data_IF_368834384417
#
_entry.id   IF_368834384417
#
_cell.length_a   1.000
_cell.length_b   1.000
_cell.length_c   1.000
_cell.angle_alpha   90.00
_cell.angle_beta   90.00
_cell.angle_gamma   90.00
#
_symmetry.space_group_name_H-M   'P 1'
#
loop_
_entity.id
_entity.type
_entity.pdbx_description
1 polymer ?
#
# COMPACT_ATOMS: atom_id res chain seq x y z
N UNK A 1 -41.62 4.49 33.76
CA UNK A 1 -40.04 4.99 34.43
C UNK A 1 -39.91 3.28 33.27
N UNK A 2 -40.01 1.96 33.23
CA UNK A 2 -39.03 1.33 33.00
C UNK A 2 -38.94 0.66 31.25
N UNK A 3 -38.91 1.60 30.52
CA UNK A 3 -38.97 1.61 29.14
C UNK A 3 -37.86 2.16 28.49
N UNK A 4 -37.57 3.61 29.43
CA UNK A 4 -36.62 4.13 29.48
C UNK A 4 -35.01 3.89 29.64
N UNK A 5 -35.12 3.23 30.74
CA UNK A 5 -33.90 2.06 31.47
C UNK A 5 -33.46 1.33 30.84
N UNK A 6 -34.16 0.66 29.90
CA UNK A 6 -33.40 -0.25 28.58
C UNK A 6 -33.29 0.72 27.36
N UNK A 7 -33.69 1.09 27.22
CA UNK A 7 -33.54 2.10 25.59
C UNK A 7 -31.94 2.55 26.43
N UNK A 8 -31.10 3.08 27.60
CA UNK A 8 -30.15 3.80 28.19
C UNK A 8 -29.44 2.29 28.12
N UNK A 9 -29.85 1.63 28.68
CA UNK A 9 -28.08 0.06 28.62
C UNK A 9 -28.27 -0.69 27.36
N UNK A 10 -29.38 -0.32 26.31
CA UNK A 10 -29.06 -0.57 24.83
C UNK A 10 -28.22 0.48 24.17
N UNK A 11 -28.20 1.61 24.69
CA UNK A 11 -27.32 2.46 23.75
C UNK A 11 -25.67 2.28 24.11
N UNK A 12 -25.57 2.40 25.99
CA UNK A 12 -24.14 1.99 26.34
C UNK A 12 -23.77 0.69 25.59
N UNK A 13 -24.77 -0.59 25.52
CA UNK A 13 -23.74 -1.46 25.40
C UNK A 13 -23.37 -1.24 23.73
N UNK A 14 -24.32 -0.75 22.17
CA UNK A 14 -23.80 -0.49 21.55
C UNK A 14 -22.43 0.43 21.14
N UNK A 15 -22.53 1.79 22.78
CA UNK A 15 -21.50 2.49 22.42
C UNK A 15 -20.45 1.57 22.84
N UNK A 16 -20.12 0.97 23.76
CA UNK A 16 -19.13 -0.06 24.37
C UNK A 16 -18.35 -1.26 23.19
N UNK A 17 -19.50 -1.39 22.59
CA UNK A 17 -19.17 -2.58 20.93
C UNK A 17 -18.32 -1.42 20.24
N UNK A 18 -18.96 -0.42 19.70
CA UNK A 18 -18.33 0.87 18.74
C UNK A 18 -16.54 0.88 19.11
N UNK A 19 -16.79 1.08 20.97
CA UNK A 19 -15.02 1.53 20.93
C UNK A 19 -14.49 0.46 21.37
N UNK A 20 -14.98 -0.28 21.54
CA UNK A 20 -13.88 -1.78 21.17
C UNK A 20 -13.72 -2.21 19.54
N UNK A 21 -14.50 -1.52 18.63
CA UNK A 21 -14.67 -2.47 17.60
C UNK A 21 -13.36 -1.39 17.15
N UNK A 22 -13.69 0.29 17.03
CA UNK A 22 -12.80 0.83 16.91
C UNK A 22 -11.09 0.72 17.23
N UNK A 23 -11.35 0.74 18.76
CA UNK A 23 -9.70 0.10 19.28
C UNK A 23 -9.19 -1.33 18.72
N UNK A 24 -10.11 -2.21 18.12
CA UNK A 24 -9.43 -3.06 17.13
C UNK A 24 -9.04 -2.75 15.68
N UNK A 25 -9.98 -2.10 15.12
CA UNK A 25 -9.46 -1.47 13.87
C UNK A 25 -8.69 -0.44 13.71
N UNK A 26 -8.02 0.35 14.94
CA UNK A 26 -7.31 1.12 14.55
C UNK A 26 -6.17 1.17 15.52
N UNK A 27 -6.11 -0.24 16.35
CA UNK A 27 -5.10 -0.42 17.05
C UNK A 27 -3.75 -0.70 16.62
N UNK A 28 -3.04 0.14 17.04
CA UNK A 28 -1.09 0.29 16.58
C UNK A 28 -0.86 -0.97 16.57
N UNK A 29 -0.14 -1.88 15.34
CA UNK A 29 0.47 -3.06 15.30
C UNK A 29 1.91 -3.16 16.30
N UNK A 30 1.87 -3.81 17.21
CA UNK A 30 3.12 -4.04 17.66
C UNK A 30 4.51 -3.76 17.43
N UNK A 31 5.16 -2.49 17.84
CA UNK A 31 6.33 -1.76 17.92
C UNK A 31 7.27 -3.00 17.64
N UNK A 32 8.17 -3.19 16.31
CA UNK A 32 9.45 -4.68 16.24
C UNK A 32 10.21 -3.73 16.64
N UNK A 33 10.74 -3.94 18.13
CA UNK A 33 12.48 -3.60 18.68
C UNK A 33 12.95 -3.98 17.39
N UNK A 34 13.60 -3.19 16.59
CA UNK A 34 14.96 -3.43 16.16
C UNK A 34 16.42 -3.03 16.50
N UNK A 35 16.66 -4.05 16.90
CA UNK A 35 18.07 -3.70 17.29
C UNK A 35 19.09 -5.46 17.12
N UNK A 36 19.42 -5.52 15.97
CA UNK A 36 20.74 -5.56 15.91
C UNK A 36 21.28 -5.60 14.74
N UNK A 37 22.51 -4.25 15.01
CA UNK A 37 23.42 -4.24 14.38
C UNK A 37 24.80 -4.68 14.02
N UNK A 38 24.92 -5.81 13.25
CA UNK A 38 26.67 -5.68 12.82
C UNK A 38 26.99 -6.04 11.62
N UNK A 39 27.63 -4.98 10.97
CA UNK A 39 28.68 -5.14 9.84
C UNK A 39 29.19 -6.39 8.84
N UNK A 40 29.47 -5.48 7.53
CA UNK A 40 29.38 -6.25 6.67
C UNK A 40 30.16 -5.34 5.22
N UNK A 41 31.34 -4.54 5.59
CA UNK A 41 31.83 -3.58 4.63
C UNK A 41 31.71 -4.78 3.59
N UNK A 42 31.99 -3.99 1.76
CA UNK A 42 32.44 -3.65 0.97
C UNK A 42 31.74 -2.81 -0.58
N UNK A 43 32.07 -1.41 -0.46
CA UNK A 43 33.34 -0.86 -1.39
C UNK A 43 32.88 -1.75 -2.95
N UNK A 44 32.06 -1.56 -3.80
CA UNK A 44 32.00 -1.20 -5.44
C UNK A 44 31.95 -0.15 -5.87
N UNK A 45 32.90 1.12 -6.30
CA UNK A 45 32.74 2.17 -7.64
C UNK A 45 32.34 1.34 -8.57
N UNK A 46 31.53 2.18 -9.61
CA UNK A 46 31.64 2.52 -10.72
C UNK A 46 30.47 3.53 -11.12
N UNK A 47 31.53 4.94 -11.65
CA UNK A 47 31.27 5.74 -12.34
C UNK A 47 31.25 5.33 -13.53
N UNK A 48 30.13 5.29 -14.64
CA UNK A 48 29.84 5.35 -16.23
C UNK A 48 28.83 6.50 -16.28
N UNK A 49 29.17 7.82 -16.94
CA UNK A 49 28.05 9.15 -16.74
C UNK A 49 27.42 8.43 -18.48
N UNK A 50 25.92 8.90 -18.45
CA UNK A 50 25.68 9.22 -20.38
C UNK A 50 24.16 9.83 -19.30
N UNK A 51 24.39 11.44 -20.04
CA UNK A 51 22.86 12.52 -20.25
C UNK A 51 22.21 12.03 -20.07
N UNK A 52 21.31 12.85 -19.00
CA UNK A 52 19.69 12.78 -18.84
C UNK A 52 19.61 14.53 -18.93
N UNK A 53 18.76 14.71 -19.80
CA UNK A 53 18.30 15.94 -20.10
C UNK A 53 17.33 16.62 -18.77
N UNK A 54 17.78 18.06 -18.23
CA UNK A 54 17.58 18.18 -17.28
C UNK A 54 15.94 18.79 -16.83
N UNK A 55 15.04 18.24 -16.31
CA UNK A 55 14.14 18.29 -16.03
C UNK A 55 13.43 19.73 -15.45
N UNK A 56 12.71 20.11 -16.40
CA UNK A 56 11.85 21.43 -15.97
C UNK A 56 11.58 22.21 -14.94
N UNK A 57 11.82 22.93 -13.91
CA UNK A 57 11.03 23.90 -13.21
C UNK A 57 9.94 23.68 -12.36
N UNK A 58 9.59 21.74 -11.72
CA UNK A 58 8.90 22.33 -10.38
C UNK A 58 8.91 22.58 -9.19
N UNK A 59 10.74 22.60 -8.68
CA UNK A 59 10.71 22.82 -7.54
C UNK A 59 10.55 24.55 -7.32
N UNK A 60 9.89 24.77 -7.49
CA UNK A 60 9.80 26.17 -6.67
C UNK A 60 8.61 26.34 -5.38
N UNK A 61 9.74 25.87 -4.24
CA UNK A 61 8.54 25.63 -3.11
C UNK A 61 8.97 25.13 -1.82
N UNK A 62 10.43 24.41 -1.66
CA UNK A 62 10.74 23.79 -0.20
C UNK A 62 11.61 24.78 -0.04
N UNK A 63 11.26 25.77 1.02
CA UNK A 63 12.35 26.78 2.04
C UNK A 63 12.06 26.45 3.38
N UNK A 64 11.67 25.22 3.98
CA UNK A 64 12.10 24.92 5.33
C UNK A 64 12.54 23.88 5.43
N UNK A 65 13.69 23.42 6.10
CA UNK A 65 14.42 22.83 6.35
C UNK A 65 13.22 21.78 7.23
N UNK A 66 12.60 20.64 6.45
CA UNK A 66 11.95 19.54 7.26
C UNK A 66 12.49 17.88 6.75
N UNK A 67 13.10 17.12 7.26
CA UNK A 67 13.71 15.90 7.47
C UNK A 67 12.57 15.29 6.49
N UNK A 68 11.48 15.70 5.61
CA UNK A 68 10.49 15.18 4.92
C UNK A 68 11.17 15.62 3.60
N UNK A 69 11.88 16.25 3.36
CA UNK A 69 12.67 16.80 2.10
C UNK A 69 13.52 16.13 1.80
N UNK A 70 14.65 15.05 2.58
CA UNK A 70 15.77 14.47 2.68
C UNK A 70 14.68 12.79 2.14
N UNK A 71 13.88 12.55 2.69
CA UNK A 71 13.14 11.30 2.12
C UNK A 71 12.87 11.41 0.67
N UNK A 72 12.29 12.36 -0.07
CA UNK A 72 12.26 13.10 -1.47
C UNK A 72 13.06 12.58 -2.22
N UNK A 73 14.47 13.29 -1.66
CA UNK A 73 15.86 13.13 -2.38
C UNK A 73 16.70 11.45 -2.72
N UNK A 74 16.22 10.62 -1.60
CA UNK A 74 16.96 9.48 -1.67
C UNK A 74 16.13 8.41 -2.08
N UNK A 75 14.54 8.23 -2.24
CA UNK A 75 14.00 8.23 -2.79
C UNK A 75 13.36 8.32 -4.30
N UNK A 76 14.40 7.79 -5.05
CA UNK A 76 14.76 8.72 -6.04
C UNK A 76 12.94 8.35 -7.10
N UNK A 77 13.11 9.19 -8.36
CA UNK A 77 11.98 9.38 -9.12
C UNK A 77 11.12 8.47 -9.26
N UNK A 78 11.59 6.84 -9.41
CA UNK A 78 10.54 5.84 -9.19
C UNK A 78 10.00 5.82 -8.14
N UNK A 79 9.69 6.17 -6.55
CA UNK A 79 8.41 6.50 -6.15
C UNK A 79 7.69 6.41 -6.42
N UNK A 80 7.01 7.11 -7.27
CA UNK A 80 5.72 7.84 -7.47
C UNK A 80 5.32 7.59 -8.74
N UNK A 81 6.12 6.90 -9.84
CA UNK A 81 5.50 6.82 -11.22
C UNK A 81 4.73 5.64 -11.22
N UNK A 82 3.75 5.37 -11.30
CA UNK A 82 2.71 4.77 -11.69
C UNK A 82 2.92 4.33 -13.31
N UNK A 83 3.16 2.88 -13.10
CA UNK A 83 3.66 1.71 -14.35
C UNK A 83 1.92 1.22 -14.49
N UNK A 84 1.82 1.73 -15.63
CA UNK A 84 0.11 0.58 -16.12
C UNK A 84 0.94 -0.10 -16.67
N UNK A 85 0.17 -1.36 -16.37
CA UNK A 85 -0.21 -2.62 -17.41
C UNK A 85 -1.48 -2.98 -18.04
N UNK A 86 -1.50 -4.37 -18.52
CA UNK A 86 -3.10 -4.41 -19.14
C UNK A 86 -4.09 -4.76 -18.26
N UNK A 87 -4.24 -3.32 -17.22
CA UNK A 87 -5.49 -4.17 -16.32
C UNK A 87 -5.70 -2.64 -15.72
N UNK A 88 -6.20 -1.51 -16.89
CA UNK A 88 -6.71 -0.52 -16.77
C UNK A 88 -8.21 -0.94 -16.72
N UNK A 89 -8.74 -1.76 -16.77
CA UNK A 89 -10.08 -1.79 -16.43
C UNK A 89 -10.66 -2.15 -14.70
N UNK A 90 -9.23 -2.82 -14.17
CA UNK A 90 -9.81 -2.33 -13.01
C UNK A 90 -9.59 -1.24 -12.33
N UNK A 91 -9.33 0.05 -13.02
CA UNK A 91 -9.43 1.62 -12.35
C UNK A 91 -11.34 1.71 -12.15
N UNK A 92 -11.92 1.35 -12.44
CA UNK A 92 -13.27 1.12 -12.06
C UNK A 92 -13.35 0.93 -10.52
N UNK A 93 -12.45 0.18 -9.80
CA UNK A 93 -12.66 -0.02 -8.35
C UNK A 93 -11.65 0.88 -7.68
N UNK A 94 -11.11 1.90 -7.86
CA UNK A 94 -10.72 2.89 -7.07
C UNK A 94 -11.71 3.53 -5.86
N UNK A 95 -10.79 3.13 -4.13
CA UNK A 95 -11.00 3.15 -3.68
C UNK A 95 -12.65 2.47 -2.79
N UNK A 96 -12.33 1.34 -3.58
CA UNK A 96 -13.39 0.15 -3.13
C UNK A 96 -12.24 -0.76 -2.25
N UNK A 97 -12.83 -0.96 -0.80
CA UNK A 97 -11.80 -1.80 -0.01
C UNK A 97 -12.03 -3.38 -0.23
N UNK A 98 -11.02 -3.85 0.33
CA UNK A 98 -10.29 -5.25 -0.36
C UNK A 98 -11.66 -6.29 -0.01
N UNK A 99 -12.49 -5.76 0.55
CA UNK A 99 -13.21 -6.92 1.47
C UNK A 99 -14.65 -6.92 0.54
N UNK A 100 -14.88 -5.74 -0.28
CA UNK A 100 -15.88 -5.35 -0.64
C UNK A 100 -16.31 -5.70 -2.04
N UNK A 101 -15.25 -6.86 -2.82
CA UNK A 101 -15.27 -7.57 -4.31
C UNK A 101 -16.28 -8.32 -4.27
N UNK A 102 -17.13 -8.51 -5.23
CA UNK A 102 -17.45 -9.93 -5.58
C UNK A 102 -16.71 -10.88 -5.82
N UNK A 103 -17.29 -12.43 -5.79
CA UNK A 103 -16.52 -13.31 -6.90
C UNK A 103 -15.87 -13.05 -8.40
N UNK A 104 -17.17 -12.35 -9.11
CA UNK A 104 -16.43 -11.76 -10.47
C UNK A 104 -15.90 -10.84 -10.69
N UNK A 105 -15.63 -9.95 -9.54
CA UNK A 105 -14.67 -8.61 -9.56
C UNK A 105 -13.82 -9.43 -9.14
N UNK A 106 -13.35 -10.16 -8.25
CA UNK A 106 -11.95 -10.56 -7.54
C UNK A 106 -11.76 -11.71 -9.05
N UNK A 107 -12.27 -12.55 -9.80
CA UNK A 107 -11.71 -12.79 -11.23
C UNK A 107 -11.78 -12.10 -11.90
N UNK A 108 -11.60 -10.55 -11.82
CA UNK A 108 -11.13 -9.59 -13.14
C UNK A 108 -9.45 -9.68 -12.64
N UNK A 109 -9.40 -9.35 -11.64
CA UNK A 109 -7.92 -9.15 -10.88
C UNK A 109 -7.28 -10.85 -10.74
N UNK A 110 -7.70 -11.63 -10.67
CA UNK A 110 -7.12 -12.95 -11.08
C UNK A 110 -6.85 -13.41 -12.18
N UNK A 111 -7.82 -13.26 -13.42
CA UNK A 111 -7.02 -12.50 -14.99
C UNK A 111 -5.92 -12.02 -15.20
N UNK A 112 -6.04 -10.67 -14.79
CA UNK A 112 -4.63 -9.94 -14.95
C UNK A 112 -3.43 -10.44 -14.19
N UNK A 113 -3.64 -11.58 -12.87
CA UNK A 113 -2.28 -11.48 -12.19
C UNK A 113 -1.90 -12.70 -12.46
N UNK A 114 -2.72 -13.93 -13.29
CA UNK A 114 -2.11 -15.27 -13.96
C UNK A 114 -1.29 -14.82 -14.68
N UNK A 115 -1.47 -14.00 -15.83
CA UNK A 115 -1.00 -13.27 -17.05
C UNK A 115 0.27 -12.43 -16.87
N UNK A 116 0.63 -12.12 -15.72
CA UNK A 116 1.74 -11.48 -15.30
C UNK A 116 2.97 -12.37 -15.17
N UNK A 117 4.18 -11.88 -15.44
CA UNK A 117 5.29 -12.48 -15.10
C UNK A 117 5.40 -12.38 -13.62
N UNK A 118 6.20 -13.41 -12.99
CA UNK A 118 6.39 -13.38 -11.77
C UNK A 118 7.28 -11.94 -10.76
N UNK A 119 8.25 -11.57 -12.03
CA UNK A 119 9.49 -10.48 -11.63
C UNK A 119 8.27 -9.21 -11.86
N UNK A 120 7.25 -9.35 -12.39
CA UNK A 120 6.33 -8.00 -12.73
C UNK A 120 5.29 -7.63 -11.09
N UNK A 121 5.06 -8.65 -11.20
CA UNK A 121 3.58 -9.27 -10.14
C UNK A 121 4.18 -7.82 -8.99
N UNK A 122 5.22 -7.89 -8.10
CA UNK A 122 5.64 -6.99 -6.93
C UNK A 122 5.29 -5.33 -7.68
N UNK A 123 5.58 -5.18 -8.87
CA UNK A 123 5.24 -3.90 -9.40
C UNK A 123 4.01 -3.68 -9.75
N UNK A 124 3.04 -4.21 -10.40
CA UNK A 124 2.08 -4.10 -10.28
C UNK A 124 1.13 -4.00 -9.46
N UNK A 125 1.58 -5.14 -8.05
CA UNK A 125 0.67 -4.77 -7.18
C UNK A 125 1.22 -2.96 -5.91
N UNK A 126 2.30 -3.01 -6.30
CA UNK A 126 2.91 -1.41 -6.34
C UNK A 126 2.21 -0.41 -7.08
N UNK A 127 1.64 -0.68 -8.61
CA UNK A 127 0.99 0.07 -9.25
C UNK A 127 -0.60 0.11 -8.94
N UNK A 128 -1.32 -1.01 -8.17
CA UNK A 128 -2.69 -0.53 -7.72
C UNK A 128 -2.65 0.47 -6.41
N UNK A 129 -1.48 -0.16 -5.34
CA UNK A 129 -1.59 0.92 -4.25
C UNK A 129 -1.33 2.51 -5.03
N UNK A 130 -0.58 3.03 -5.51
CA UNK A 130 -0.40 4.16 -6.18
C UNK A 130 -1.88 4.69 -6.71
N UNK A 131 -2.44 3.82 -7.24
CA UNK A 131 -4.31 3.91 -7.73
C UNK A 131 -4.90 3.98 -7.29
N UNK A 132 -5.05 3.34 -5.85
CA UNK A 132 -6.19 3.71 -4.42
C UNK A 132 -6.96 2.45 -5.17
N UNK A 133 -6.41 1.35 -5.61
CA UNK A 133 -7.33 0.04 -5.77
C UNK A 133 -6.63 -1.06 -4.73
N UNK A 134 -7.33 -1.24 -4.12
CA UNK A 134 -6.99 -2.75 -2.91
C UNK A 134 -7.22 -3.48 -3.83
N UNK A 135 -6.38 -4.89 -3.35
CA UNK A 135 -5.98 -6.24 -4.35
C UNK A 135 -6.90 -6.80 -3.09
N UNK A 136 -8.34 -7.96 -4.24
CA UNK A 136 -8.94 -8.77 -3.16
C UNK A 136 -8.66 -9.61 -2.37
N UNK A 137 -8.85 -9.77 -0.95
CA UNK A 137 -8.16 -10.70 -0.15
C UNK A 137 -7.72 -11.70 -0.23
N UNK A 138 -8.87 -12.63 -1.12
CA UNK A 138 -8.78 -13.44 -2.07
C UNK A 138 -7.46 -14.13 -2.77
N UNK A 139 -7.31 -13.20 -2.91
CA UNK A 139 -6.08 -13.28 -3.84
C UNK A 139 -4.66 -12.48 -3.41
N UNK A 140 -4.44 -12.39 -2.02
CA UNK A 140 -3.22 -11.99 -1.24
C UNK A 140 -2.45 -13.09 -1.17
N UNK A 141 -2.71 -14.03 -0.84
CA UNK A 141 -2.17 -14.65 -0.71
C UNK A 141 -1.33 -16.04 -2.02
N UNK A 142 -2.42 -15.97 -2.63
CA UNK A 142 -2.22 -16.54 -4.40
C UNK A 142 -0.75 -15.29 -5.00
N UNK A 143 -1.01 -14.29 -4.97
CA UNK A 143 0.09 -13.11 -5.23
C UNK A 143 1.11 -13.18 -5.12
N UNK A 144 1.15 -13.57 -3.65
CA UNK A 144 2.85 -13.91 -2.62
C UNK A 144 3.17 -14.91 -2.94
N UNK A 145 2.41 -16.17 -3.15
CA UNK A 145 3.10 -17.55 -4.22
C UNK A 145 3.38 -17.47 -5.18
N UNK A 146 2.77 -16.85 -5.94
CA UNK A 146 3.27 -16.49 -7.38
C UNK A 146 4.87 -15.23 -7.19
N UNK A 147 4.90 -14.22 -6.73
CA UNK A 147 5.93 -13.77 -6.27
C UNK A 147 7.39 -14.53 -5.90
N UNK A 148 7.52 -15.47 -4.65
CA UNK A 148 8.15 -15.83 -4.11
C UNK A 148 8.28 -17.68 -4.35
N UNK A 149 8.18 -18.12 -5.94
CA UNK A 149 8.15 -19.06 -6.27
C UNK A 149 9.80 -19.78 -6.78
N UNK A 150 10.67 -19.32 -6.49
CA UNK A 150 12.25 -19.51 -7.04
C UNK A 150 12.91 -19.67 -6.28
#
# INVERSE_FOLDING_TARGET
>A
MLPLALLLTGLIAVAVIAHYVRQWLFGDAPEVDGNDTDSGTAEQANEAGKDIPAPDAACRGCAVESEACYADKMLGEHALNIVYYDDEELDRYKGMPASAYTPEQTEEFREVLTTMRTGEIADWLHSLQLRGIELPDDLKDEAIMLMGGT
#
